data_IF_404965754861
#
_entry.id   IF_404965754861
#
_cell.length_a   1.000
_cell.length_b   1.000
_cell.length_c   1.000
_cell.angle_alpha   90.00
_cell.angle_beta   90.00
_cell.angle_gamma   90.00
#
_symmetry.space_group_name_H-M   'P 1'
#
loop_
_entity.id
_entity.type
_entity.pdbx_description
1 polymer ?
#
# COMPACT_ATOMS: atom_id res chain seq x y z
N UNK A 1 -43.41 -1.19 -28.13
CA UNK A 1 -41.83 -0.33 -27.54
C UNK A 1 -40.51 -0.96 -28.07
N UNK A 2 -40.67 -0.41 -29.18
CA UNK A 2 -39.90 0.81 -29.84
C UNK A 2 -38.33 0.41 -29.76
N UNK A 3 -38.30 0.14 -30.79
CA UNK A 3 -36.53 -0.07 -31.38
C UNK A 3 -36.62 0.96 -32.18
N UNK A 4 -35.96 2.44 -31.85
CA UNK A 4 -35.58 3.40 -32.65
C UNK A 4 -34.05 3.99 -32.31
N UNK A 5 -33.35 3.57 -33.91
CA UNK A 5 -32.12 5.02 -33.86
C UNK A 5 -30.92 5.10 -33.51
N UNK A 6 -30.04 5.16 -33.76
CA UNK A 6 -29.31 5.75 -35.24
C UNK A 6 -28.19 5.09 -35.82
N UNK A 7 -28.53 4.04 -36.64
CA UNK A 7 -26.89 4.14 -37.46
C UNK A 7 -26.31 5.43 -38.05
N UNK A 8 -24.92 5.68 -37.88
CA UNK A 8 -23.75 6.49 -38.45
C UNK A 8 -22.93 5.62 -39.20
N UNK A 9 -22.97 5.35 -40.26
CA UNK A 9 -22.09 5.07 -41.44
C UNK A 9 -21.96 6.45 -41.69
N UNK A 10 -20.14 6.74 -41.76
CA UNK A 10 -19.73 7.85 -42.73
C UNK A 10 -18.39 7.16 -43.06
N UNK A 11 -18.07 6.86 -44.40
CA UNK A 11 -17.29 6.89 -45.68
C UNK A 11 -15.84 7.37 -45.33
N UNK A 12 -15.02 6.38 -45.59
CA UNK A 12 -13.55 7.37 -45.94
C UNK A 12 -13.01 8.39 -46.04
N UNK A 13 -12.12 8.98 -45.51
CA UNK A 13 -10.99 9.76 -46.02
C UNK A 13 -9.84 9.91 -44.30
N UNK A 14 -8.42 9.44 -44.70
CA UNK A 14 -7.70 9.37 -43.64
C UNK A 14 -7.58 10.65 -42.44
N UNK A 15 -7.47 10.39 -41.28
CA UNK A 15 -6.40 10.91 -40.48
C UNK A 15 -6.91 9.81 -38.83
N UNK A 16 -6.11 9.45 -38.58
CA UNK A 16 -6.26 8.79 -37.03
C UNK A 16 -6.08 9.57 -35.71
N UNK A 17 -7.68 10.07 -35.85
CA UNK A 17 -7.67 10.65 -34.34
C UNK A 17 -7.72 9.71 -33.43
N UNK A 18 -6.70 9.71 -32.50
CA UNK A 18 -7.07 9.33 -31.40
C UNK A 18 -7.79 9.33 -30.73
N UNK A 19 -8.61 8.65 -30.07
CA UNK A 19 -9.96 8.55 -29.52
C UNK A 19 -8.57 8.30 -27.90
N UNK A 20 -8.94 9.14 -27.39
CA UNK A 20 -8.49 8.87 -25.81
C UNK A 20 -9.60 7.95 -25.28
N UNK A 21 -9.99 6.86 -25.64
CA UNK A 21 -10.61 6.11 -24.43
C UNK A 21 -10.50 5.91 -22.87
N UNK A 22 -11.47 6.55 -21.99
CA UNK A 22 -11.41 6.33 -20.80
C UNK A 22 -10.98 4.71 -20.63
N UNK A 23 -9.56 4.80 -20.11
CA UNK A 23 -8.76 3.27 -19.66
C UNK A 23 -9.96 2.61 -19.28
N UNK A 24 -10.26 1.27 -19.43
CA UNK A 24 -11.34 0.59 -18.91
C UNK A 24 -10.80 -0.02 -17.20
N UNK A 25 -10.57 1.18 -16.39
CA UNK A 25 -10.12 0.33 -15.00
C UNK A 25 -11.69 -0.12 -14.13
N UNK A 26 -12.72 -0.47 -14.84
CA UNK A 26 -13.77 -1.42 -14.66
C UNK A 26 -13.77 -2.78 -14.80
N UNK A 27 -13.82 -3.57 -13.51
CA UNK A 27 -13.97 -5.01 -13.48
C UNK A 27 -15.19 -5.64 -14.32
N UNK A 28 -15.53 -6.62 -15.07
CA UNK A 28 -15.97 -7.32 -15.75
C UNK A 28 -17.68 -7.62 -14.25
N UNK A 29 -19.10 -7.81 -14.79
CA UNK A 29 -19.53 -8.00 -13.68
C UNK A 29 -19.71 -9.73 -12.88
N UNK A 30 -18.86 -9.99 -13.16
CA UNK A 30 -18.80 -11.24 -12.47
C UNK A 30 -17.59 -11.61 -11.64
N UNK A 31 -16.41 -10.54 -11.76
CA UNK A 31 -15.52 -10.28 -11.03
C UNK A 31 -15.60 -9.01 -10.04
N UNK A 32 -14.61 -9.33 -8.99
CA UNK A 32 -14.37 -8.63 -7.26
C UNK A 32 -13.15 -7.05 -7.62
N UNK A 33 -13.95 -6.19 -6.97
CA UNK A 33 -12.61 -5.27 -7.54
C UNK A 33 -12.12 -4.96 -6.05
N UNK A 34 -11.12 -5.15 -6.35
CA UNK A 34 -9.91 -5.51 -5.25
C UNK A 34 -9.45 -3.39 -4.92
N UNK A 35 -10.10 -2.48 -5.40
CA UNK A 35 -9.90 -1.11 -5.30
C UNK A 35 -8.88 -0.85 -5.69
N UNK A 36 -7.23 -0.01 -5.49
CA UNK A 36 -6.06 0.35 -5.56
C UNK A 36 -5.20 -0.65 -5.88
N UNK A 37 -5.88 -1.26 -5.43
CA UNK A 37 -4.66 -3.12 -5.52
C UNK A 37 -4.30 -3.72 -6.89
N UNK A 38 -3.44 -4.37 -6.56
CA UNK A 38 -2.47 -5.41 -8.20
C UNK A 38 -2.98 -7.26 -7.32
N UNK A 39 -3.73 -8.26 -8.00
CA UNK A 39 -4.88 -7.51 -9.08
C UNK A 39 -5.75 -6.52 -8.93
N UNK A 40 -6.32 -5.48 -10.16
CA UNK A 40 -7.17 -4.55 -9.43
C UNK A 40 -9.16 -5.64 -9.78
N UNK A 41 -8.49 -6.63 -10.22
CA UNK A 41 -9.77 -7.28 -10.46
C UNK A 41 -9.90 -8.83 -10.33
N UNK A 42 -10.64 -9.70 -9.22
CA UNK A 42 -10.20 -11.24 -8.77
C UNK A 42 -11.52 -11.56 -9.69
N UNK A 43 -11.52 -13.20 -9.97
CA UNK A 43 -13.12 -13.69 -9.89
C UNK A 43 -13.71 -13.48 -8.93
N UNK A 44 -15.06 -13.79 -8.95
CA UNK A 44 -16.53 -14.07 -7.69
C UNK A 44 -16.01 -15.02 -6.73
N UNK A 45 -15.68 -16.28 -7.45
CA UNK A 45 -15.06 -17.36 -7.05
C UNK A 45 -13.42 -17.51 -6.22
N UNK A 46 -13.82 -16.39 -5.92
CA UNK A 46 -12.27 -16.22 -4.78
C UNK A 46 -12.52 -15.29 -3.68
N UNK A 47 -13.58 -14.95 -3.61
CA UNK A 47 -14.19 -13.84 -2.91
C UNK A 47 -14.40 -14.91 -1.68
N UNK A 48 -13.63 -14.93 -0.02
CA UNK A 48 -14.03 -15.91 1.16
C UNK A 48 -13.33 -17.27 0.49
N UNK A 49 -12.38 -17.65 -0.07
CA UNK A 49 -12.09 -18.78 -0.92
C UNK A 49 -10.65 -19.24 0.15
N UNK A 50 -10.88 -18.45 1.06
CA UNK A 50 -9.72 -18.85 2.40
C UNK A 50 -7.92 -18.60 2.16
N UNK A 51 -7.88 -17.41 0.84
CA UNK A 51 -6.81 -17.25 0.58
C UNK A 51 -6.74 -15.64 -0.15
N UNK A 52 -6.05 -15.08 -0.15
CA UNK A 52 -5.38 -13.71 -0.03
C UNK A 52 -5.24 -13.67 -1.95
N UNK A 53 -6.20 -13.26 -2.36
CA UNK A 53 -5.68 -13.27 -3.75
C UNK A 53 -5.93 -11.35 -4.39
N UNK A 54 -6.49 -10.53 -3.54
CA UNK A 54 -6.22 -9.35 -3.69
C UNK A 54 -5.45 -8.98 -2.62
N UNK A 55 -4.22 -7.87 -3.10
CA UNK A 55 -2.82 -7.26 -2.71
C UNK A 55 -3.23 -6.92 -0.61
N UNK A 56 -5.07 -6.37 -0.49
CA UNK A 56 -5.29 -5.45 0.58
C UNK A 56 -5.88 -6.82 1.24
N UNK A 57 -6.25 -8.01 0.69
CA UNK A 57 -6.81 -9.03 2.11
C UNK A 57 -8.41 -8.90 1.47
N UNK A 58 -8.81 -7.64 1.08
CA UNK A 58 -10.23 -7.11 0.95
C UNK A 58 -11.19 -8.10 0.50
N UNK A 59 -10.52 -9.43 -0.22
CA UNK A 59 -11.35 -10.13 -0.98
C UNK A 59 -11.69 -11.46 0.53
N UNK A 60 -10.91 -11.72 1.61
CA UNK A 60 -11.08 -12.21 2.40
C UNK A 60 -11.20 -11.44 3.80
N UNK A 61 -11.61 -10.55 3.82
CA UNK A 61 -12.10 -9.83 5.06
C UNK A 61 -11.53 -9.02 5.92
N UNK A 62 -9.80 -8.96 5.53
CA UNK A 62 -8.91 -8.16 5.81
C UNK A 62 -9.35 -6.62 5.99
N UNK A 63 -9.29 -6.46 7.80
CA UNK A 63 -9.54 -4.79 8.21
C UNK A 63 -8.39 -4.38 7.21
N UNK A 64 -9.36 -2.92 7.20
CA UNK A 64 -8.20 -1.81 7.00
C UNK A 64 -7.31 -1.67 7.53
N UNK A 65 -5.98 -1.38 7.18
CA UNK A 65 -4.46 -0.85 8.26
C UNK A 65 -3.99 -2.80 8.61
N UNK A 66 -4.61 -3.80 8.23
CA UNK A 66 -3.68 -4.95 8.52
C UNK A 66 -2.94 -5.29 7.91
N UNK A 67 -1.53 -5.89 8.59
CA UNK A 67 -0.76 -6.49 7.53
C UNK A 67 -0.54 -8.25 6.76
N UNK A 68 -0.55 -7.75 5.68
CA UNK A 68 -1.20 -9.16 4.37
C UNK A 68 0.27 -9.51 4.86
N UNK A 69 0.12 -10.93 5.19
CA UNK A 69 1.62 -11.71 4.66
C UNK A 69 1.97 -12.40 3.74
N UNK A 70 3.90 -11.97 3.42
CA UNK A 70 3.78 -11.67 1.97
C UNK A 70 3.75 -13.30 1.35
N UNK A 71 3.57 -14.46 1.76
CA UNK A 71 2.88 -15.52 1.48
C UNK A 71 1.28 -15.64 0.92
N UNK A 72 0.57 -14.58 1.38
CA UNK A 72 -0.42 -14.12 1.43
C UNK A 72 -1.41 -15.70 1.81
N UNK A 73 -0.78 -16.44 3.71
CA UNK A 73 -1.82 -16.95 3.73
C UNK A 73 -2.54 -16.47 5.19
N UNK A 74 -2.37 -15.16 5.59
CA UNK A 74 -3.12 -14.50 6.60
C UNK A 74 -2.59 -13.05 6.48
N UNK A 75 -3.71 -12.65 7.88
CA UNK A 75 -3.66 -10.88 7.64
C UNK A 75 -3.69 -11.01 9.07
N UNK A 76 -2.28 -10.16 9.69
CA UNK A 76 -2.02 -9.80 11.03
C UNK A 76 -2.97 -8.37 11.71
N UNK A 77 -3.27 -8.64 12.84
CA UNK A 77 -2.57 -6.57 13.69
C UNK A 77 -1.56 -6.13 13.16
N UNK A 78 -1.38 -4.93 13.05
CA UNK A 78 -0.68 -3.89 13.19
C UNK A 78 0.35 -4.03 14.41
N UNK A 79 -0.13 -4.23 15.39
CA UNK A 79 0.19 -4.79 16.86
C UNK A 79 0.89 -5.84 16.90
N UNK A 80 0.51 -6.92 15.58
CA UNK A 80 1.52 -7.97 15.81
C UNK A 80 2.88 -8.23 14.87
N UNK A 81 2.92 -7.20 14.23
CA UNK A 81 3.79 -6.77 13.34
C UNK A 81 4.70 -6.04 13.77
N UNK A 82 6.30 -6.84 13.70
CA UNK A 82 7.40 -6.96 14.69
C UNK A 82 6.98 -6.96 16.40
N UNK A 83 6.37 -7.62 16.55
CA UNK A 83 6.37 -8.09 18.46
C UNK A 83 7.19 -9.08 18.85
N UNK A 84 7.94 -9.70 17.78
CA UNK A 84 9.17 -10.75 18.14
C UNK A 84 8.40 -12.43 18.31
N UNK A 85 7.46 -12.38 17.74
CA UNK A 85 6.87 -13.86 17.23
C UNK A 85 6.35 -13.83 16.27
N UNK A 86 6.54 -15.16 15.75
CA UNK A 86 5.80 -15.64 14.03
C UNK A 86 4.43 -15.47 13.97
N UNK A 87 3.75 -14.77 13.46
CA UNK A 87 2.32 -14.80 12.78
C UNK A 87 1.83 -14.97 11.30
N UNK A 88 2.95 -14.51 10.43
CA UNK A 88 2.99 -15.19 9.19
C UNK A 88 3.80 -17.01 9.35
N UNK A 89 3.04 -17.59 8.34
CA UNK A 89 3.48 -18.80 8.26
C UNK A 89 5.01 -18.85 7.89
N UNK A 90 5.24 -17.74 6.89
CA UNK A 90 6.68 -17.26 6.18
C UNK A 90 7.33 -16.55 7.16
N UNK A 91 6.93 -16.40 8.50
CA UNK A 91 7.74 -15.13 9.38
C UNK A 91 7.50 -14.16 8.74
N UNK A 92 7.46 -13.83 7.40
CA UNK A 92 7.45 -12.31 6.64
C UNK A 92 6.85 -10.94 7.63
N UNK A 93 6.35 -10.93 8.58
CA UNK A 93 6.01 -10.39 9.70
C UNK A 93 7.40 -9.99 11.28
N UNK A 94 7.87 -10.44 10.78
CA UNK A 94 9.47 -10.54 11.82
C UNK A 94 10.41 -10.43 10.84
N UNK A 95 10.49 -9.37 9.87
CA UNK A 95 11.41 -9.59 8.59
C UNK A 95 13.09 -9.63 9.83
N UNK A 96 13.25 -9.22 10.83
CA UNK A 96 14.17 -8.91 11.61
C UNK A 96 13.89 -9.32 13.09
N UNK A 97 14.81 -9.70 14.09
CA UNK A 97 15.03 -10.00 14.90
C UNK A 97 14.26 -9.17 15.94
N UNK A 98 13.58 -9.67 17.40
CA UNK A 98 13.03 -8.58 17.92
C UNK A 98 14.00 -7.50 18.65
N UNK A 99 13.56 -6.62 18.57
CA UNK A 99 14.32 -5.29 19.12
C UNK A 99 15.05 -4.48 17.84
N UNK A 100 14.93 -4.88 16.63
CA UNK A 100 15.53 -4.63 15.51
C UNK A 100 14.57 -4.53 14.25
N UNK A 101 15.00 -2.84 13.63
CA UNK A 101 13.89 -2.25 12.53
C UNK A 101 14.77 -2.59 11.53
N UNK A 102 14.03 -3.21 10.54
CA UNK A 102 14.57 -3.59 8.86
C UNK A 102 14.78 -1.70 8.21
N UNK A 103 15.62 -1.76 7.95
CA UNK A 103 16.03 -0.43 6.56
C UNK A 103 14.60 -0.80 5.59
N UNK A 104 13.77 0.42 5.10
CA UNK A 104 12.80 0.19 3.59
C UNK A 104 13.60 -0.12 2.34
N UNK A 105 14.97 -0.82 2.47
CA UNK A 105 15.45 -1.31 1.14
C UNK A 105 15.31 -2.58 1.16
N UNK A 106 15.47 -2.94 2.68
CA UNK A 106 15.39 -4.67 3.01
C UNK A 106 17.08 -4.86 3.30
N UNK A 107 18.00 -3.83 3.50
CA UNK A 107 19.34 -4.64 3.14
C UNK A 107 19.59 -4.54 4.67
N UNK A 108 19.57 -4.11 5.85
CA UNK A 108 19.98 -4.73 7.17
C UNK A 108 18.83 -4.56 8.14
N UNK A 109 19.35 -4.78 9.13
CA UNK A 109 18.56 -4.90 10.37
C UNK A 109 19.21 -3.66 11.07
N UNK A 110 18.50 -2.68 12.15
CA UNK A 110 19.15 -2.01 12.71
C UNK A 110 18.43 -2.03 13.90
N UNK A 111 19.45 -1.67 15.36
CA UNK A 111 18.05 -1.70 16.77
C UNK A 111 18.10 -0.87 17.06
N UNK A 112 16.57 -0.94 17.82
CA UNK A 112 15.48 0.23 17.79
C UNK A 112 16.29 1.26 18.46
N UNK A 113 17.15 1.36 19.55
CA UNK A 113 18.06 2.55 19.47
C UNK A 113 18.65 3.40 19.11
N UNK A 114 18.57 2.59 17.89
CA UNK A 114 19.18 3.88 16.10
C UNK A 114 18.17 3.92 15.44
N UNK A 115 16.82 3.85 15.54
CA UNK A 115 16.18 4.20 14.60
C UNK A 115 15.78 5.92 15.76
N UNK A 116 15.87 6.46 14.27
CA UNK A 116 15.77 8.32 14.49
C UNK A 116 16.78 8.61 15.85
N UNK A 117 18.32 8.37 16.04
CA UNK A 117 19.18 8.75 16.44
C UNK A 117 20.07 10.26 15.82
N UNK A 118 19.65 10.34 14.80
CA UNK A 118 20.41 11.11 13.86
C UNK A 118 21.63 11.01 13.26
N UNK A 119 21.64 9.77 12.96
CA UNK A 119 22.97 9.45 12.18
C UNK A 119 22.17 8.07 11.52
N UNK A 120 22.49 8.41 10.10
CA UNK A 120 22.08 7.38 8.93
C UNK A 120 22.63 5.45 9.04
N UNK A 121 22.09 4.92 9.81
CA UNK A 121 22.18 3.70 9.71
C UNK A 121 21.68 3.13 8.55
N UNK A 122 20.78 3.32 8.06
CA UNK A 122 20.43 2.89 6.69
C UNK A 122 20.57 3.03 5.71
N UNK A 123 21.63 2.55 4.85
CA UNK A 123 21.77 2.69 3.33
C UNK A 123 21.24 4.11 2.65
N UNK A 124 19.66 3.94 2.94
CA UNK A 124 18.83 4.77 2.73
C UNK A 124 18.76 5.67 2.88
N UNK A 125 19.13 5.86 4.34
CA UNK A 125 18.76 7.07 5.24
C UNK A 125 16.89 6.62 5.68
N UNK A 126 15.99 5.77 5.32
CA UNK A 126 15.16 5.19 6.10
C UNK A 126 14.86 5.12 7.40
N UNK A 127 16.28 5.29 7.76
CA UNK A 127 15.81 5.08 9.95
C UNK A 127 16.01 6.52 10.33
N UNK A 128 15.99 7.30 9.36
CA UNK A 128 16.21 8.95 10.30
C UNK A 128 15.00 9.95 9.50
N UNK A 129 14.33 9.46 8.30
CA UNK A 129 13.43 9.97 7.23
C UNK A 129 14.37 11.15 7.35
N UNK A 130 13.34 11.71 5.64
CA UNK A 130 14.29 13.49 5.42
C UNK A 130 14.06 14.65 5.72
N UNK A 131 13.62 13.97 7.82
CA UNK A 131 13.94 15.44 8.29
C UNK A 131 14.03 15.47 9.97
N UNK A 132 15.15 14.85 10.52
CA UNK A 132 15.66 14.91 11.89
C UNK A 132 17.28 14.50 11.56
N UNK A 133 17.87 15.54 10.57
CA UNK A 133 19.18 15.83 10.83
C UNK A 133 19.20 17.00 12.11
N UNK A 134 19.45 16.39 13.04
CA UNK A 134 19.40 17.77 14.37
C UNK A 134 20.17 18.83 14.05
N UNK A 135 18.86 19.57 14.26
CA UNK A 135 19.24 21.09 14.89
C UNK A 135 19.42 20.39 16.34
N UNK A 136 20.68 20.75 16.75
CA UNK A 136 20.93 21.03 18.13
C UNK A 136 20.31 21.84 18.79
N UNK A 137 19.50 22.30 18.58
CA UNK A 137 18.46 23.91 19.49
C UNK A 137 17.15 23.01 19.78
N UNK A 138 16.59 22.74 21.19
CA UNK A 138 15.88 22.67 21.57
C UNK A 138 15.33 24.11 22.29
N UNK A 139 15.40 24.97 21.25
CA UNK A 139 14.72 26.45 21.18
C UNK A 139 14.21 26.72 20.10
N UNK A 140 12.56 26.97 20.09
CA UNK A 140 11.67 28.14 18.62
C UNK A 140 11.38 26.79 18.16
N UNK A 141 10.14 26.25 18.04
CA UNK A 141 8.69 26.96 18.72
C UNK A 141 7.89 26.33 18.87
N UNK A 142 7.22 25.43 19.38
CA UNK A 142 5.69 25.40 20.24
C UNK A 142 5.45 26.69 20.57
N UNK A 143 4.90 27.32 19.82
CA UNK A 143 4.33 29.16 20.43
C UNK A 143 3.18 28.84 18.89
N UNK A 144 2.04 28.41 19.29
CA UNK A 144 0.96 28.29 18.91
C UNK A 144 0.64 29.79 18.04
N UNK A 145 0.01 29.85 17.09
CA UNK A 145 0.01 31.56 16.71
C UNK A 145 -0.94 32.10 17.73
N UNK A 146 -0.59 32.81 18.45
CA UNK A 146 -2.09 33.89 18.81
C UNK A 146 -1.19 35.03 18.64
N UNK A 147 -1.44 35.90 17.83
CA UNK A 147 -1.18 37.05 17.21
C UNK A 147 -1.63 38.10 17.87
N UNK A 148 -0.58 39.16 18.63
CA UNK A 148 -1.00 40.02 19.54
C UNK A 148 -0.62 41.08 18.46
N UNK A 149 -2.05 41.88 17.90
CA UNK A 149 -2.24 43.55 17.85
C UNK A 149 -2.95 43.94 17.49
#
# INVERSE_FOLDING_TARGET
MSFLFLYFFYSVSGHFLRALTPVLTVCLPWQVDCGFGSPRCISKKKLNDGKIDCYSGLDEGCPSHFFVCKDKSTCIEPELFQDGKRHCADGSDEPCPPGQFPCSDGSKCIPHAKFQNGVEDCSDGSDEGQQFVYSKSCVLLCRSSVRSR
#
